data_IF_789198832028
#
_entry.id   IF_789198832028
#
_cell.length_a   1.000
_cell.length_b   1.000
_cell.length_c   1.000
_cell.angle_alpha   90.00
_cell.angle_beta   90.00
_cell.angle_gamma   90.00
#
_symmetry.space_group_name_H-M   'P 1'
#
loop_
_entity.id
_entity.type
_entity.pdbx_description
1 polymer ?
#
# COMPACT_ATOMS: atom_id res chain seq x y z
N UNK A 1 -0.62 18.55 -22.27
CA UNK A 1 -0.07 16.86 -22.85
C UNK A 1 -1.04 15.89 -23.72
N UNK A 2 -1.12 15.31 -25.10
CA UNK A 2 -1.24 14.49 -24.93
C UNK A 2 -1.00 13.07 -24.59
N UNK A 3 -1.75 12.07 -24.51
CA UNK A 3 -1.41 10.95 -23.64
C UNK A 3 -0.56 10.12 -24.46
N UNK A 4 -0.76 10.22 -25.56
CA UNK A 4 0.65 9.37 -25.88
C UNK A 4 2.04 9.95 -26.29
N UNK A 5 2.53 11.14 -25.93
CA UNK A 5 3.32 11.98 -25.64
C UNK A 5 4.17 11.73 -24.02
N UNK A 6 2.81 11.70 -23.62
CA UNK A 6 3.00 11.32 -21.85
C UNK A 6 3.94 9.78 -21.87
N UNK A 7 3.09 8.73 -22.70
CA UNK A 7 3.73 7.74 -22.49
C UNK A 7 4.99 7.42 -23.17
N UNK A 8 5.31 8.47 -24.04
CA UNK A 8 6.70 7.97 -24.46
C UNK A 8 7.61 8.69 -23.43
N UNK A 9 7.22 10.27 -22.81
CA UNK A 9 8.23 10.47 -21.72
C UNK A 9 8.36 9.48 -20.40
N UNK A 10 7.18 8.79 -20.01
CA UNK A 10 7.38 7.80 -18.63
C UNK A 10 8.61 6.55 -19.36
N UNK A 11 8.31 6.49 -20.65
CA UNK A 11 9.55 5.20 -21.31
C UNK A 11 11.03 5.83 -21.18
N UNK A 12 11.07 7.35 -21.71
CA UNK A 12 12.38 8.01 -21.84
C UNK A 12 12.69 8.09 -20.10
N UNK A 13 11.94 8.38 -18.74
CA UNK A 13 12.42 8.70 -17.63
C UNK A 13 12.59 6.98 -17.15
N UNK A 14 12.02 5.94 -16.97
CA UNK A 14 12.73 4.61 -16.95
C UNK A 14 14.17 4.22 -17.03
N UNK A 15 14.88 5.14 -18.45
CA UNK A 15 15.97 4.69 -18.70
C UNK A 15 16.60 6.27 -18.94
N UNK A 16 16.74 6.90 -17.83
CA UNK A 16 17.48 7.85 -17.53
C UNK A 16 18.58 8.40 -18.17
N UNK A 17 19.65 7.57 -18.42
CA UNK A 17 20.86 7.48 -18.85
C UNK A 17 20.88 6.67 -20.21
N UNK A 18 20.02 6.19 -20.32
CA UNK A 18 20.10 5.47 -22.14
C UNK A 18 19.41 6.64 -22.96
N UNK A 19 20.27 6.65 -24.11
CA UNK A 19 19.62 6.84 -25.51
C UNK A 19 18.75 6.05 -26.10
N UNK A 20 17.16 6.58 -26.16
CA UNK A 20 16.40 5.48 -26.74
C UNK A 20 15.69 6.36 -27.96
N UNK A 21 16.18 5.14 -28.87
CA UNK A 21 15.00 5.00 -30.36
C UNK A 21 13.83 5.10 -30.54
N UNK A 22 13.29 5.39 -31.58
CA UNK A 22 12.04 4.99 -32.13
C UNK A 22 11.50 3.61 -32.21
N UNK A 23 11.74 2.49 -32.48
CA UNK A 23 11.67 1.38 -32.10
C UNK A 23 11.67 0.75 -31.24
N UNK A 24 12.51 1.27 -30.32
CA UNK A 24 12.60 0.61 -28.93
C UNK A 24 11.34 1.08 -27.94
N UNK A 25 11.19 2.33 -28.15
CA UNK A 25 10.25 3.52 -27.09
C UNK A 25 8.77 3.02 -27.71
N UNK A 26 8.32 2.49 -29.54
CA UNK A 26 7.26 2.06 -29.94
C UNK A 26 6.84 0.46 -29.02
N UNK A 27 8.07 -0.24 -29.19
CA UNK A 27 8.48 -1.83 -28.53
C UNK A 27 7.95 -1.52 -26.77
N UNK A 28 8.33 -0.42 -25.90
CA UNK A 28 8.04 -0.36 -24.77
C UNK A 28 6.66 0.18 -24.57
N UNK A 29 6.28 1.34 -25.31
CA UNK A 29 4.77 1.13 -25.68
C UNK A 29 3.82 0.29 -25.92
N UNK A 30 4.11 -0.42 -26.77
CA UNK A 30 3.06 -2.05 -26.90
C UNK A 30 3.08 -2.76 -25.95
N UNK A 31 4.08 -3.09 -24.82
CA UNK A 31 4.30 -3.62 -23.53
C UNK A 31 2.79 -2.83 -22.68
N UNK A 32 3.10 -1.31 -23.06
CA UNK A 32 1.73 -0.83 -22.01
C UNK A 32 0.15 -0.70 -22.91
N UNK A 33 0.20 -1.28 -23.45
CA UNK A 33 -1.14 -1.16 -24.27
C UNK A 33 -1.30 0.25 -25.22
N UNK A 34 -0.31 0.49 -25.82
CA UNK A 34 0.01 1.75 -26.97
C UNK A 34 0.46 1.30 -28.06
N UNK A 35 -0.24 1.00 -28.53
CA UNK A 35 0.04 0.46 -30.35
C UNK A 35 0.35 1.81 -30.80
N UNK A 36 1.95 2.14 -31.27
CA UNK A 36 1.71 3.27 -32.70
C UNK A 36 3.04 2.64 -33.03
N UNK A 37 3.14 3.30 -34.15
CA UNK A 37 4.39 3.15 -35.67
C UNK A 37 5.34 3.75 -35.09
N UNK A 38 6.64 3.74 -35.29
CA UNK A 38 7.72 4.06 -35.05
C UNK A 38 7.73 5.76 -35.62
N UNK A 39 7.08 5.81 -36.36
CA UNK A 39 6.79 7.11 -37.50
C UNK A 39 5.95 8.11 -36.66
N UNK A 40 4.38 7.81 -35.95
CA UNK A 40 4.14 8.69 -34.83
C UNK A 40 4.73 8.86 -33.47
N UNK A 41 5.57 7.76 -33.27
CA UNK A 41 6.78 8.08 -31.93
C UNK A 41 7.72 9.35 -32.63
N UNK A 42 8.33 8.72 -33.53
CA UNK A 42 9.13 10.35 -34.33
C UNK A 42 8.69 11.64 -34.55
N UNK A 43 7.67 11.28 -34.69
CA UNK A 43 6.40 12.56 -34.59
C UNK A 43 6.31 13.62 -33.42
N UNK A 44 5.87 12.23 -32.54
CA UNK A 44 5.69 13.29 -31.19
C UNK A 44 7.01 13.37 -30.54
N UNK A 45 8.03 12.72 -30.58
CA UNK A 45 9.76 12.99 -30.36
C UNK A 45 9.72 14.40 -30.97
N UNK A 46 9.66 14.56 -31.83
CA UNK A 46 9.65 16.36 -32.20
C UNK A 46 9.19 17.74 -31.82
N UNK A 47 7.70 16.79 -31.38
CA UNK A 47 6.92 18.27 -30.65
C UNK A 47 7.58 17.59 -29.52
N UNK A 48 8.14 17.05 -28.66
CA UNK A 48 8.58 17.06 -27.25
C UNK A 48 10.23 17.61 -27.16
N UNK A 49 11.30 17.57 -28.08
CA UNK A 49 12.42 18.16 -28.39
C UNK A 49 11.79 19.73 -28.52
N UNK A 50 11.14 20.36 -29.16
CA UNK A 50 10.45 21.39 -29.62
C UNK A 50 10.06 21.90 -28.41
N UNK A 51 9.19 21.43 -27.60
CA UNK A 51 9.03 22.22 -26.29
C UNK A 51 10.32 21.94 -24.94
N UNK A 52 11.42 21.88 -25.47
CA UNK A 52 12.56 21.03 -24.59
C UNK A 52 12.07 20.44 -23.71
N UNK A 53 11.46 19.41 -24.04
CA UNK A 53 11.14 18.24 -22.63
C UNK A 53 11.72 16.99 -22.84
N UNK A 54 12.52 16.72 -24.17
CA UNK A 54 13.61 15.44 -24.11
C UNK A 54 14.75 16.16 -25.33
N UNK A 55 15.93 15.78 -25.48
CA UNK A 55 17.26 15.95 -25.86
C UNK A 55 17.59 15.09 -27.13
N UNK A 56 17.86 15.41 -28.04
CA UNK A 56 18.15 14.44 -29.51
C UNK A 56 19.65 14.21 -29.03
N UNK A 57 20.35 12.88 -29.52
CA UNK A 57 21.55 12.36 -29.65
C UNK A 57 21.73 12.00 -31.15
N UNK A 58 21.44 13.13 -32.48
CA UNK A 58 21.45 12.00 -33.54
C UNK A 58 20.06 11.01 -33.51
N UNK A 59 21.14 9.52 -34.60
CA UNK A 59 20.09 8.97 -34.92
C UNK A 59 20.09 7.87 -33.76
N UNK A 60 21.45 7.86 -32.87
CA UNK A 60 20.72 6.96 -31.37
C UNK A 60 19.58 7.31 -30.59
N UNK A 61 18.76 8.40 -30.68
CA UNK A 61 17.47 8.43 -29.94
C UNK A 61 17.32 10.14 -29.38
N UNK A 62 16.18 9.49 -27.97
CA UNK A 62 16.01 10.95 -26.98
C UNK A 62 16.38 10.76 -25.53
N UNK A 63 16.87 11.18 -24.82
CA UNK A 63 16.58 11.34 -23.75
C UNK A 63 15.61 12.57 -22.64
N UNK A 64 15.42 11.88 -21.44
CA UNK A 64 14.28 13.31 -21.24
C UNK A 64 15.18 14.07 -20.34
N UNK A 65 14.59 15.61 -20.15
CA UNK A 65 15.50 16.69 -20.04
C UNK A 65 14.83 16.38 -18.36
N UNK A 66 15.83 17.73 -17.68
CA UNK A 66 15.04 17.92 -16.63
C UNK A 66 13.31 18.83 -16.01
N UNK A 67 13.41 19.50 -17.46
CA UNK A 67 11.72 20.00 -17.93
C UNK A 67 11.12 18.74 -18.15
N UNK A 68 11.23 18.31 -18.91
CA UNK A 68 10.67 16.73 -19.17
C UNK A 68 9.81 15.98 -18.17
N UNK A 69 10.95 15.79 -16.99
CA UNK A 69 10.63 14.61 -15.82
C UNK A 69 9.60 15.82 -14.89
N UNK A 70 10.11 17.27 -14.61
CA UNK A 70 9.18 18.23 -14.20
C UNK A 70 7.87 18.40 -14.77
N UNK A 71 7.69 18.70 -16.19
CA UNK A 71 6.22 18.54 -16.66
C UNK A 71 5.86 16.98 -16.95
N UNK A 72 6.43 15.95 -16.78
CA UNK A 72 5.62 14.61 -16.57
C UNK A 72 5.11 14.33 -15.65
N UNK A 73 6.14 14.84 -14.17
CA UNK A 73 5.91 14.97 -12.77
C UNK A 73 4.27 15.68 -12.07
N UNK A 74 3.67 16.80 -13.27
CA UNK A 74 3.03 18.13 -13.45
C UNK A 74 1.77 17.16 -13.81
N UNK A 75 1.84 16.71 -15.20
CA UNK A 75 0.85 16.41 -16.03
C UNK A 75 0.69 14.82 -15.51
N UNK A 76 1.46 13.89 -15.09
CA UNK A 76 0.68 12.70 -14.07
C UNK A 76 -0.17 13.01 -12.91
N UNK A 77 -0.33 14.38 -12.44
CA UNK A 77 -1.48 14.50 -11.51
C UNK A 77 -2.75 13.67 -11.75
N UNK A 78 -3.26 13.90 -13.20
CA UNK A 78 -4.79 13.44 -13.76
C UNK A 78 -3.84 11.82 -14.35
N UNK A 79 -3.10 11.73 -14.41
CA UNK A 79 -2.60 9.80 -14.55
C UNK A 79 -2.31 9.53 -13.36
N UNK A 80 -2.23 10.09 -12.36
CA UNK A 80 -1.90 9.48 -10.92
C UNK A 80 -3.02 8.78 -10.16
N UNK A 81 -4.31 8.86 -10.91
CA UNK A 81 -5.20 8.04 -10.68
C UNK A 81 -5.19 6.66 -10.79
N UNK A 82 -3.80 6.08 -10.46
CA UNK A 82 -4.30 4.81 -10.04
C UNK A 82 -4.95 4.58 -9.27
N UNK A 83 -6.24 3.97 -9.32
CA UNK A 83 -7.24 3.50 -8.42
C UNK A 83 -6.50 2.64 -7.23
N UNK A 84 -6.35 3.14 -6.26
CA UNK A 84 -6.13 2.25 -4.98
C UNK A 84 -6.29 0.75 -5.07
N UNK A 85 -7.64 0.28 -5.76
CA UNK A 85 -7.85 -0.64 -5.83
C UNK A 85 -7.57 -1.49 -6.88
N UNK A 86 -6.69 -1.00 -8.10
CA UNK A 86 -5.77 -1.69 -8.58
C UNK A 86 -4.63 -1.75 -8.55
N UNK A 87 -4.05 -1.05 -7.25
CA UNK A 87 -2.82 -1.34 -6.38
C UNK A 87 -2.93 -2.43 -5.60
N UNK A 88 -4.19 -2.63 -5.32
CA UNK A 88 -4.46 -3.26 -4.01
C UNK A 88 -4.51 -5.33 -4.82
N UNK A 89 -5.09 -4.79 -6.22
CA UNK A 89 -5.01 -6.46 -7.09
C UNK A 89 -3.46 -7.08 -7.44
N UNK A 90 -2.86 -5.88 -8.01
CA UNK A 90 -1.67 -6.36 -8.59
C UNK A 90 -0.97 -6.62 -7.29
N UNK A 91 -0.27 -5.96 -6.11
CA UNK A 91 0.28 -6.34 -4.92
C UNK A 91 -0.10 -7.75 -4.48
N UNK A 92 -1.45 -7.95 -4.42
CA UNK A 92 -1.90 -9.17 -3.70
C UNK A 92 -1.61 -10.69 -4.75
N UNK A 93 -1.65 -9.99 -5.93
CA UNK A 93 -1.27 -11.47 -7.26
C UNK A 93 0.32 -11.37 -6.94
N UNK A 94 1.67 -10.15 -6.81
CA UNK A 94 2.96 -10.38 -6.54
C UNK A 94 3.24 -11.10 -5.65
N UNK A 95 2.41 -10.71 -4.34
CA UNK A 95 3.25 -11.44 -2.82
C UNK A 95 3.00 -13.33 -3.15
N UNK A 96 4.00 -13.53 -2.93
CA UNK A 96 3.74 -15.19 -2.77
C UNK A 96 4.15 -15.97 -1.61
N UNK A 97 3.59 -15.26 -0.37
CA UNK A 97 4.17 -15.69 0.85
C UNK A 97 3.37 -16.95 1.33
N UNK A 98 3.95 -18.12 1.60
CA UNK A 98 3.71 -19.07 2.32
C UNK A 98 3.61 -18.86 3.74
N UNK A 99 2.10 -18.79 4.21
CA UNK A 99 2.28 -18.74 5.81
C UNK A 99 2.23 -19.93 6.90
N UNK A 100 2.55 -21.13 5.97
CA UNK A 100 2.73 -22.47 6.76
C UNK A 100 4.42 -22.57 6.76
N UNK A 101 5.09 -22.15 6.32
CA UNK A 101 6.86 -21.75 5.98
C UNK A 101 7.22 -20.94 6.71
N UNK A 102 6.30 -19.88 6.78
CA UNK A 102 6.65 -18.70 7.26
C UNK A 102 8.19 -17.83 5.83
N UNK A 103 7.65 -18.20 4.76
CA UNK A 103 8.71 -17.93 3.55
C UNK A 103 7.86 -16.73 2.01
N UNK A 104 8.69 -16.31 2.03
CA UNK A 104 8.29 -15.77 0.69
C UNK A 104 8.45 -13.93 0.80
N UNK A 105 7.76 -13.23 -0.09
CA UNK A 105 7.43 -11.63 -0.05
C UNK A 105 5.96 -11.46 0.48
N UNK A 106 6.38 -10.27 1.74
CA UNK A 106 5.23 -10.14 1.81
C UNK A 106 4.80 -8.26 1.52
N UNK A 107 4.06 -7.52 1.45
CA UNK A 107 3.36 -6.13 1.47
C UNK A 107 3.47 -5.78 2.43
N UNK A 108 4.43 -4.65 2.77
CA UNK A 108 4.76 -3.53 3.40
C UNK A 108 3.76 -1.96 3.45
N UNK A 109 3.71 -1.68 4.43
CA UNK A 109 3.50 -0.13 4.71
C UNK A 109 4.82 0.60 4.86
N UNK A 110 5.21 1.45 3.90
CA UNK A 110 6.62 2.10 4.81
C UNK A 110 6.31 3.62 5.01
N UNK A 111 6.77 3.96 6.80
CA UNK A 111 6.06 5.29 7.46
C UNK A 111 7.82 5.69 7.28
N UNK A 112 7.75 7.27 7.59
CA UNK A 112 8.80 7.97 7.73
C UNK A 112 8.75 9.17 9.43
N UNK A 113 9.33 8.94 9.95
CA UNK A 113 9.30 10.12 11.15
C UNK A 113 11.25 10.57 11.57
N UNK A 114 11.22 11.38 12.48
CA UNK A 114 12.37 11.96 12.48
C UNK A 114 13.48 10.96 13.78
N UNK A 115 14.69 10.57 13.04
CA UNK A 115 15.69 9.86 13.82
C UNK A 115 15.69 9.89 15.47
N UNK A 116 15.59 11.51 15.74
CA UNK A 116 15.98 11.64 16.96
C UNK A 116 14.66 11.33 18.19
N UNK A 117 13.57 11.45 17.15
CA UNK A 117 11.95 10.54 18.35
C UNK A 117 12.12 9.09 18.38
N UNK A 118 13.12 8.42 17.55
CA UNK A 118 12.59 6.99 17.84
C UNK A 118 12.85 6.18 18.68
N UNK A 119 13.27 6.79 19.76
CA UNK A 119 13.31 5.63 21.23
C UNK A 119 11.72 6.33 21.53
N UNK A 120 11.66 7.24 21.39
CA UNK A 120 10.14 8.07 22.02
C UNK A 120 9.23 7.47 21.13
N UNK A 121 9.14 7.25 19.73
CA UNK A 121 8.40 6.24 18.60
C UNK A 121 8.34 4.63 19.46
N UNK A 122 9.57 3.97 19.50
CA UNK A 122 9.16 2.50 20.12
C UNK A 122 8.71 2.24 21.23
N UNK A 123 8.64 3.45 22.24
CA UNK A 123 8.05 3.23 23.70
C UNK A 123 6.34 3.52 23.29
N UNK A 124 5.99 3.85 22.23
CA UNK A 124 4.63 5.03 22.45
C UNK A 124 4.21 3.64 21.62
N UNK A 125 4.68 2.46 20.27
CA UNK A 125 4.21 1.69 19.58
C UNK A 125 4.41 0.40 20.30
N UNK A 126 4.81 0.18 21.32
CA UNK A 126 4.96 -1.04 22.21
C UNK A 126 3.42 -1.52 22.94
N UNK A 127 2.78 -0.63 23.19
CA UNK A 127 1.40 -1.14 23.72
C UNK A 127 0.14 -1.86 22.65
N UNK A 128 0.53 -1.17 21.31
CA UNK A 128 -0.19 -1.50 19.86
C UNK A 128 0.36 -2.89 19.67
N UNK A 129 1.90 -2.66 19.94
CA UNK A 129 2.27 -4.37 19.38
C UNK A 129 2.45 -5.62 20.21
N UNK A 130 1.54 -5.49 21.59
CA UNK A 130 1.05 -6.31 21.98
C UNK A 130 -0.37 -6.35 22.36
N UNK A 131 -1.62 -5.52 21.27
CA UNK A 131 -2.32 -5.49 21.17
C UNK A 131 -2.82 -6.55 19.98
N UNK A 132 -3.98 -6.86 19.61
CA UNK A 132 -4.84 -7.74 18.66
C UNK A 132 -4.63 -6.17 17.47
N UNK A 133 -4.60 -4.70 17.56
CA UNK A 133 -4.88 -4.23 16.52
C UNK A 133 -3.49 -3.95 15.74
N UNK A 134 -2.71 -5.19 15.11
CA UNK A 134 -1.71 -5.34 14.70
C UNK A 134 -1.81 -6.53 13.28
N UNK A 135 -1.42 -6.15 12.22
CA UNK A 135 -1.25 -7.13 11.49
C UNK A 135 -0.05 -8.47 11.19
N UNK A 136 0.78 -8.02 11.85
CA UNK A 136 1.98 -9.15 12.73
C UNK A 136 2.44 -8.27 13.24
N UNK A 137 3.68 -9.11 14.08
CA UNK A 137 5.00 -8.80 15.47
C UNK A 137 5.91 -7.90 14.71
N UNK A 138 6.07 -8.26 13.25
CA UNK A 138 7.58 -8.56 12.74
C UNK A 138 7.55 -7.02 11.97
N UNK A 139 8.69 -6.74 12.07
CA UNK A 139 9.10 -5.27 11.07
C UNK A 139 10.13 -4.94 10.71
N UNK A 140 10.52 -3.88 9.71
CA UNK A 140 11.64 -3.30 9.30
C UNK A 140 11.95 -2.44 9.87
N UNK A 141 13.18 -1.68 9.95
CA UNK A 141 13.66 -0.66 10.37
C UNK A 141 15.11 -0.15 10.12
N UNK A 142 14.88 1.04 9.36
CA UNK A 142 16.05 1.36 8.22
C UNK A 142 15.97 3.04 8.93
N UNK A 143 17.85 3.56 8.66
CA UNK A 143 18.07 4.94 8.41
C UNK A 143 18.12 5.71 7.44
N UNK A 144 18.46 6.62 7.23
CA UNK A 144 18.17 7.59 6.58
C UNK A 144 19.56 7.22 5.60
N UNK A 145 19.84 6.87 4.12
CA UNK A 145 20.23 7.08 3.15
C UNK A 145 20.51 5.02 2.86
N UNK A 146 19.52 4.35 4.15
CA UNK A 146 19.16 2.89 3.47
C UNK A 146 17.87 2.57 2.74
N UNK A 147 17.82 1.61 2.27
CA UNK A 147 16.81 0.96 1.21
C UNK A 147 15.89 0.07 2.36
N UNK A 148 14.23 0.47 2.13
CA UNK A 148 13.06 -0.42 2.66
C UNK A 148 12.51 -1.15 1.08
N UNK A 149 12.87 -2.06 0.52
CA UNK A 149 12.64 -2.27 -0.63
C UNK A 149 12.77 -1.32 -1.74
N UNK A 150 12.28 -0.83 -2.44
CA UNK A 150 12.79 0.25 -3.65
C UNK A 150 12.72 2.01 -3.23
N UNK A 151 12.29 1.71 -1.89
CA UNK A 151 12.19 3.31 -1.10
C UNK A 151 13.45 3.53 -0.51
N UNK A 152 14.07 4.36 -0.61
CA UNK A 152 15.20 5.25 -0.21
C UNK A 152 14.63 5.67 1.15
N UNK A 153 15.07 5.85 2.22
CA UNK A 153 14.86 6.73 3.70
C UNK A 153 15.48 8.00 3.26
N UNK A 154 14.53 8.98 3.69
CA UNK A 154 15.24 10.05 3.83
C UNK A 154 16.34 10.56 4.97
N UNK A 155 17.38 11.61 4.48
CA UNK A 155 17.97 11.60 5.61
C UNK A 155 17.61 12.36 6.76
N UNK A 156 18.26 12.14 8.19
CA UNK A 156 17.70 12.20 9.16
C UNK A 156 16.13 11.89 9.70
N UNK A 157 15.66 10.74 9.13
CA UNK A 157 14.69 10.07 9.38
C UNK A 157 15.03 8.71 9.60
N UNK A 158 14.14 7.90 10.23
CA UNK A 158 14.29 6.87 9.96
C UNK A 158 12.65 6.13 9.53
N UNK A 159 13.07 5.12 8.49
CA UNK A 159 12.38 4.09 7.84
C UNK A 159 11.64 2.95 8.53
N UNK A 160 10.55 3.06 8.92
CA UNK A 160 9.23 2.07 9.57
C UNK A 160 8.70 1.06 9.09
N UNK A 161 8.61 -0.07 8.67
CA UNK A 161 8.07 -0.74 7.90
C UNK A 161 6.92 -2.03 8.63
N UNK A 162 5.85 -1.75 8.35
CA UNK A 162 4.72 -2.54 9.04
C UNK A 162 4.32 -3.28 7.98
N UNK A 163 3.60 -4.60 8.45
CA UNK A 163 2.97 -5.93 7.26
C UNK A 163 1.43 -5.29 6.87
N UNK A 164 1.55 -5.20 5.22
CA UNK A 164 -0.11 -4.50 5.24
C UNK A 164 -0.69 -5.81 5.01
N UNK A 165 -2.37 -4.51 5.67
CA UNK A 165 -3.72 -5.88 5.16
C UNK A 165 -3.49 -6.43 3.72
N UNK A 166 -3.26 -5.66 2.50
CA UNK A 166 -3.58 -6.33 1.52
C UNK A 166 -2.35 -7.97 1.37
N UNK A 167 -1.28 -8.00 2.25
CA UNK A 167 -1.10 -9.72 2.43
C UNK A 167 -1.83 -10.31 2.43
N UNK A 168 -2.97 -10.15 3.26
CA UNK A 168 -3.74 -11.44 3.39
C UNK A 168 -4.90 -11.62 1.87
N UNK A 169 -4.88 -10.64 1.28
CA UNK A 169 -5.33 -11.18 -0.20
C UNK A 169 -4.84 -11.96 -1.06
N UNK A 170 -3.21 -11.52 -0.77
CA UNK A 170 -2.77 -12.70 -1.24
C UNK A 170 -2.27 -14.08 -0.68
N UNK A 171 -2.31 -14.60 0.03
CA UNK A 171 -2.90 -15.62 1.07
C UNK A 171 -3.99 -16.09 0.14
N UNK A 172 -4.78 -15.44 0.78
CA UNK A 172 -6.18 -16.01 0.29
C UNK A 172 -6.29 -16.35 -1.14
N UNK A 173 -6.11 -15.69 -2.07
CA UNK A 173 -5.59 -15.31 -3.52
C UNK A 173 -5.09 -16.46 -4.18
N UNK A 174 -3.94 -16.82 -3.17
CA UNK A 174 -3.36 -18.45 -3.51
C UNK A 174 -3.70 -19.51 -3.16
N UNK A 175 -4.55 -19.43 -1.80
CA UNK A 175 -5.87 -20.22 -1.71
C UNK A 175 -7.20 -20.81 -2.74
N UNK A 176 -6.64 -19.41 -3.51
CA UNK A 176 -7.99 -19.83 -4.52
C UNK A 176 -9.18 -19.14 -4.31
N UNK A 177 -9.13 -18.03 -3.15
CA UNK A 177 -9.99 -17.40 -2.36
C UNK A 177 -10.15 -15.76 -3.46
N UNK A 178 -11.27 -15.36 -3.81
CA UNK A 178 -10.96 -14.12 -4.31
C UNK A 178 -11.92 -13.68 -3.27
N UNK A 179 -10.86 -12.46 -3.02
CA UNK A 179 -11.49 -11.20 -1.81
C UNK A 179 -11.62 -10.04 -2.92
N UNK A 180 -12.94 -9.07 -2.36
CA UNK A 180 -13.17 -7.96 -2.76
C UNK A 180 -12.89 -6.82 -1.55
N UNK A 181 -11.94 -5.95 -2.21
CA UNK A 181 -11.73 -4.99 -1.05
C UNK A 181 -12.52 -3.71 -1.13
N UNK A 182 -13.50 -3.01 -0.59
CA UNK A 182 -14.58 -2.31 -0.06
C UNK A 182 -13.89 -1.31 0.67
N UNK A 183 -13.68 -0.61 1.40
CA UNK A 183 -13.42 -0.06 2.26
C UNK A 183 -12.04 0.23 2.99
N UNK A 184 -11.82 1.55 2.93
CA UNK A 184 -10.76 1.43 4.56
C UNK A 184 -11.12 2.60 5.45
N UNK A 185 -11.14 2.57 6.59
CA UNK A 185 -12.03 3.18 7.61
C UNK A 185 -11.71 3.13 8.99
N UNK A 186 -12.30 4.10 9.91
CA UNK A 186 -11.89 4.19 10.90
C UNK A 186 -13.32 3.01 11.74
N UNK A 187 -12.46 2.04 12.64
CA UNK A 187 -13.65 1.28 13.62
C UNK A 187 -13.52 1.66 15.03
N UNK A 188 -14.49 1.88 15.32
CA UNK A 188 -14.67 2.40 17.01
C UNK A 188 -14.65 1.11 17.74
N UNK A 189 -13.73 0.84 18.86
CA UNK A 189 -13.78 -0.21 20.10
C UNK A 189 -14.25 0.29 21.13
N UNK A 190 -14.93 -0.70 21.60
CA UNK A 190 -15.97 -0.62 22.98
C UNK A 190 -15.53 -1.72 23.99
N UNK A 191 -15.37 -1.35 24.94
CA UNK A 191 -14.95 -2.71 26.16
C UNK A 191 -13.95 -3.85 25.50
N UNK A 192 -13.23 -3.70 24.18
CA UNK A 192 -11.70 -4.10 23.27
C UNK A 192 -12.74 -4.99 22.19
N UNK A 193 -14.10 -5.02 22.04
CA UNK A 193 -14.78 -5.12 20.79
C UNK A 193 -14.77 -4.08 19.76
N UNK A 194 -15.04 -4.71 18.53
CA UNK A 194 -15.65 -4.05 17.31
C UNK A 194 -17.21 -3.21 17.29
N UNK A 195 -16.70 -2.27 17.49
CA UNK A 195 -18.31 -2.06 17.71
C UNK A 195 -19.16 -1.16 16.29
N UNK A 196 -18.66 -0.46 15.92
CA UNK A 196 -19.19 0.15 14.40
C UNK A 196 -17.83 0.94 13.67
N UNK A 197 -18.22 0.83 12.19
CA UNK A 197 -17.56 2.08 11.67
C UNK A 197 -17.63 3.33 11.83
N UNK A 198 -16.73 4.25 12.20
CA UNK A 198 -17.56 5.74 12.03
C UNK A 198 -16.92 6.49 11.13
N UNK A 199 -16.46 6.32 10.05
CA UNK A 199 -15.72 6.85 9.00
C UNK A 199 -15.37 5.85 7.80
N UNK A 200 -15.81 5.68 6.39
CA UNK A 200 -15.24 4.59 5.45
C UNK A 200 -14.78 5.95 4.21
N UNK A 201 -14.04 5.11 3.42
CA UNK A 201 -13.32 5.43 2.07
C UNK A 201 -13.61 4.64 1.17
N UNK A 202 -13.99 3.88 0.24
CA UNK A 202 -13.98 3.55 -0.95
C UNK A 202 -12.85 3.46 -1.45
N UNK A 203 -12.77 1.98 -1.80
CA UNK A 203 -11.15 1.91 -2.64
C UNK A 203 -11.44 2.26 -4.28
N UNK A 204 -12.50 1.71 -4.76
CA UNK A 204 -12.99 1.78 -6.19
C UNK A 204 -12.56 3.14 -6.71
N UNK A 205 -13.00 4.19 -5.70
CA UNK A 205 -12.42 5.67 -6.38
C UNK A 205 -11.64 6.54 -5.88
N UNK A 206 -10.70 5.93 -5.29
CA UNK A 206 -9.78 6.59 -4.45
C UNK A 206 -8.88 6.42 -5.15
N UNK A 207 -7.70 7.53 -5.36
CA UNK A 207 -6.15 7.18 -5.75
C UNK A 207 -5.42 7.67 -4.56
N UNK A 208 -5.76 7.75 -3.08
CA UNK A 208 -5.33 7.88 -2.07
C UNK A 208 -5.57 6.58 -1.10
N UNK A 209 -4.50 6.45 -0.52
CA UNK A 209 -4.41 5.50 0.75
C UNK A 209 -5.92 5.46 1.52
N UNK A 210 -7.29 5.04 2.01
CA UNK A 210 -7.85 5.67 2.88
C UNK A 210 -7.63 6.06 4.30
N UNK A 211 -6.77 4.86 4.84
CA UNK A 211 -6.12 4.80 6.44
C UNK A 211 -4.92 5.76 6.73
N UNK A 212 -4.27 6.57 5.38
CA UNK A 212 -3.38 7.81 5.50
C UNK A 212 -4.21 8.76 5.98
N UNK A 213 -5.09 9.06 5.11
CA UNK A 213 -6.70 9.96 5.12
C UNK A 213 -6.56 10.11 6.14
N UNK A 214 -7.17 9.47 7.07
CA UNK A 214 -7.98 9.06 8.63
C UNK A 214 -6.63 9.34 9.76
N UNK A 215 -5.53 8.71 8.79
CA UNK A 215 -4.51 9.34 10.19
C UNK A 215 -4.08 10.90 10.25
N UNK A 216 -3.91 11.41 8.83
CA UNK A 216 -3.78 12.82 8.69
C UNK A 216 -4.79 13.72 8.97
N UNK A 217 -6.31 13.12 9.14
CA UNK A 217 -7.15 13.92 9.92
C UNK A 217 -7.36 13.67 11.06
N UNK A 218 -6.59 13.11 11.94
CA UNK A 218 -6.59 12.81 13.44
C UNK A 218 -7.55 12.23 13.65
N UNK A 219 -8.03 11.29 13.09
CA UNK A 219 -9.55 10.21 13.41
C UNK A 219 -9.52 9.33 13.99
N UNK A 220 -8.12 9.13 14.72
CA UNK A 220 -8.11 7.82 15.59
C UNK A 220 -7.35 7.46 16.80
N UNK A 221 -7.93 6.82 17.58
CA UNK A 221 -7.52 6.65 18.67
C UNK A 221 -7.14 5.62 19.20
N UNK A 222 -6.63 5.00 18.86
CA UNK A 222 -5.53 3.41 19.06
C UNK A 222 -4.60 3.60 20.41
N UNK A 223 -4.03 4.87 20.97
CA UNK A 223 -3.95 4.62 21.89
C UNK A 223 -5.12 4.50 23.57
N UNK A 224 -6.09 5.38 22.92
CA UNK A 224 -7.15 4.54 23.96
C UNK A 224 -7.46 3.50 23.56
N UNK A 225 -8.00 2.92 22.47
CA UNK A 225 -8.48 1.43 22.53
C UNK A 225 -7.65 0.50 23.00
N UNK A 226 -6.23 0.66 22.98
CA UNK A 226 -4.76 -0.27 23.25
C UNK A 226 -4.98 0.11 25.24
N UNK A 227 -5.23 0.98 25.61
CA UNK A 227 -5.19 1.16 27.42
C UNK A 227 -5.80 1.60 27.89
N UNK A 228 -7.40 1.41 27.40
CA UNK A 228 -8.47 1.84 27.94
C UNK A 228 -9.37 1.18 27.47
N UNK A 229 -9.29 0.10 26.63
CA UNK A 229 -10.24 -0.65 25.85
C UNK A 229 -11.28 0.04 25.08
N UNK A 230 -10.96 1.29 24.98
CA UNK A 230 -12.22 2.03 24.15
C UNK A 230 -11.30 3.42 23.23
N UNK A 231 -11.58 3.05 22.18
CA UNK A 231 -10.91 3.95 21.40
C UNK A 231 -11.13 4.05 20.24
N UNK A 232 -10.81 3.93 18.79
CA UNK A 232 -10.99 4.03 17.29
C UNK A 232 -9.71 3.73 16.57
N UNK A 233 -9.56 2.68 16.17
CA UNK A 233 -8.33 2.13 15.18
C UNK A 233 -8.66 2.19 13.91
N UNK A 234 -7.77 1.97 12.96
CA UNK A 234 -7.97 1.80 11.60
C UNK A 234 -8.22 0.36 10.94
N UNK A 235 -8.99 -0.16 10.13
CA UNK A 235 -9.46 -1.12 10.28
C UNK A 235 -9.91 -0.97 8.23
N UNK A 236 -10.39 -2.37 7.38
CA UNK A 236 -10.57 -2.16 6.36
C UNK A 236 -12.12 -3.11 6.20
N UNK A 237 -12.54 -3.08 5.13
CA UNK A 237 -13.54 -4.19 4.92
C UNK A 237 -13.74 -4.89 3.40
N UNK A 238 -13.65 -6.49 3.67
CA UNK A 238 -13.87 -6.73 2.43
C UNK A 238 -15.33 -7.88 2.43
N UNK A 239 -15.38 -8.34 1.36
CA UNK A 239 -16.44 -9.13 0.62
C UNK A 239 -15.68 -10.69 0.32
N UNK A 240 -16.08 -11.94 0.73
CA UNK A 240 -15.47 -12.94 0.27
C UNK A 240 -17.40 -13.80 -0.17
N UNK A 241 -16.52 -14.32 -0.97
CA UNK A 241 -18.07 -15.38 -1.70
C UNK A 241 -18.28 -16.45 -0.25
N UNK A 242 -19.79 -16.73 -0.36
CA UNK A 242 -20.39 -17.58 0.65
C UNK A 242 -19.77 -19.14 0.43
N UNK A 243 -19.47 -19.38 -0.53
CA UNK A 243 -18.98 -20.80 -0.97
C UNK A 243 -17.67 -21.37 -0.16
N UNK A 244 -16.90 -19.88 -0.19
CA UNK A 244 -15.59 -19.71 0.73
C UNK A 244 -15.20 -19.57 1.97
N UNK A 245 -16.26 -19.08 2.73
CA UNK A 245 -16.54 -18.73 4.11
C UNK A 245 -15.76 -20.03 4.89
N UNK A 246 -15.90 -21.12 5.18
CA UNK A 246 -15.42 -22.42 5.64
C UNK A 246 -14.04 -22.49 5.53
N UNK A 247 -13.87 -22.81 4.42
CA UNK A 247 -12.24 -22.18 4.10
C UNK A 247 -11.89 -20.79 4.63
N UNK A 248 -12.31 -19.95 4.60
CA UNK A 248 -11.34 -18.76 4.81
C UNK A 248 -11.62 -18.82 6.60
N UNK A 249 -12.19 -19.23 7.24
CA UNK A 249 -12.63 -19.82 8.80
C UNK A 249 -11.19 -20.73 9.49
N UNK A 250 -11.03 -21.70 8.94
CA UNK A 250 -10.02 -22.59 8.43
C UNK A 250 -8.71 -21.75 8.42
N UNK A 251 -8.30 -20.88 7.15
CA UNK A 251 -7.01 -20.59 7.07
C UNK A 251 -6.97 -19.36 8.16
N UNK A 252 -8.33 -18.71 8.44
CA UNK A 252 -7.59 -17.63 9.42
C UNK A 252 -7.55 -17.56 10.71
N UNK A 253 -7.85 -19.00 11.36
CA UNK A 253 -7.37 -20.40 12.39
C UNK A 253 -5.81 -20.29 12.45
N UNK A 254 -5.57 -20.97 11.48
CA UNK A 254 -4.19 -21.22 10.99
C UNK A 254 -3.08 -20.33 11.07
N UNK A 255 -3.44 -19.15 10.34
CA UNK A 255 -2.61 -17.87 10.48
C UNK A 255 -3.03 -17.10 11.49
N UNK A 256 -3.81 -16.86 12.19
CA UNK A 256 -3.45 -16.75 13.66
C UNK A 256 -2.81 -17.44 14.24
N UNK A 257 -2.66 -18.70 14.92
CA UNK A 257 -1.60 -19.82 15.49
C UNK A 257 -0.21 -19.31 14.53
N UNK A 258 0.28 -18.63 13.77
CA UNK A 258 0.73 -18.36 13.50
C UNK A 258 1.61 -16.75 13.70
N UNK A 259 0.83 -15.80 14.33
CA UNK A 259 1.25 -14.64 14.53
C UNK A 259 0.33 -13.94 13.59
N UNK A 260 0.24 -14.26 12.41
CA UNK A 260 -0.95 -12.94 11.47
C UNK A 260 -1.93 -13.10 12.26
N UNK A 261 -2.62 -12.03 13.11
CA UNK A 261 -3.67 -12.05 13.83
C UNK A 261 -4.45 -10.83 13.12
N UNK A 262 -4.72 -10.16 11.92
CA UNK A 262 -5.15 -9.12 11.38
C UNK A 262 -6.35 -9.33 11.07
N UNK A 263 -7.16 -10.73 10.94
CA UNK A 263 -8.91 -10.81 10.75
C UNK A 263 -9.78 -10.40 12.04
N UNK A 264 -9.73 -9.25 12.50
CA UNK A 264 -10.82 -9.24 13.63
C UNK A 264 -12.21 -9.84 13.89
N UNK A 265 -13.29 -9.57 12.43
CA UNK A 265 -14.52 -10.52 12.74
C UNK A 265 -14.71 -11.00 11.10
N UNK A 266 -15.22 -12.04 11.00
CA UNK A 266 -15.81 -12.85 9.81
C UNK A 266 -17.94 -13.05 10.36
N UNK A 267 -18.05 -12.00 9.59
CA UNK A 267 -20.15 -12.33 9.27
C UNK A 267 -20.53 -13.03 8.67
N UNK A 268 -21.68 -13.02 9.07
CA UNK A 268 -22.32 -14.13 8.45
C UNK A 268 -22.91 -14.11 6.98
N UNK A 269 -23.15 -15.01 6.01
CA UNK A 269 -23.65 -15.01 4.61
C UNK A 269 -25.08 -13.98 4.25
N UNK A 270 -24.76 -12.74 3.77
CA UNK A 270 -25.73 -12.42 3.45
C UNK A 270 -26.52 -11.60 4.48
N UNK A 271 -25.22 -11.14 5.85
CA UNK A 271 -25.84 -10.49 6.44
C UNK A 271 -24.56 -8.72 6.96
N UNK A 272 -25.44 -8.34 7.04
CA UNK A 272 -24.46 -6.79 7.46
C UNK A 272 -23.61 -7.15 8.40
N UNK A 273 -22.40 -6.47 8.44
CA UNK A 273 -21.06 -6.44 9.39
C UNK A 273 -20.80 -5.33 10.11
N UNK A 274 -21.21 -5.08 11.44
CA UNK A 274 -20.85 -3.76 11.90
C UNK A 274 -21.09 -2.41 11.17
N UNK A 275 -22.39 -2.61 10.91
CA UNK A 275 -23.51 -1.76 9.69
C UNK A 275 -23.03 -1.79 9.07
N UNK A 276 -22.05 -2.19 7.89
CA UNK A 276 -21.71 -2.32 6.68
C UNK A 276 -23.08 -3.69 5.93
N UNK A 277 -23.38 -3.27 5.30
CA UNK A 277 -24.67 -3.94 3.94
C UNK A 277 -23.38 -4.62 3.46
N UNK A 278 -23.26 -5.76 3.04
CA UNK A 278 -23.29 -7.01 2.73
C UNK A 278 -23.81 -7.38 1.23
N UNK A 279 -23.10 -7.82 0.41
CA UNK A 279 -23.74 -8.24 -0.84
C UNK A 279 -24.28 -9.13 -1.15
N UNK A 280 -25.40 -9.35 -2.07
CA UNK A 280 -25.87 -11.25 -2.21
C UNK A 280 -24.86 -12.36 -2.58
N UNK A 281 -24.76 -13.21 -1.80
CA UNK A 281 -23.95 -14.49 -1.91
C UNK A 281 -22.26 -13.88 -1.18
N UNK A 282 -22.07 -13.05 -0.88
CA UNK A 282 -21.40 -12.84 0.26
C UNK A 282 -21.12 -12.75 1.57
N UNK A 283 -19.81 -12.70 2.11
CA UNK A 283 -19.64 -12.16 3.83
C UNK A 283 -18.96 -11.60 4.21
N UNK A 284 -18.93 -10.11 5.07
CA UNK A 284 -18.10 -9.16 5.34
C UNK A 284 -16.94 -10.24 5.97
N UNK A 285 -15.62 -9.29 6.12
CA UNK A 285 -14.81 -9.66 6.82
C UNK A 285 -13.91 -8.16 7.27
N UNK A 286 -13.63 -8.03 8.18
CA UNK A 286 -12.95 -6.66 8.92
C UNK A 286 -11.36 -7.36 9.56
N UNK A 287 -10.76 -6.47 8.86
CA UNK A 287 -9.33 -6.71 8.75
C UNK A 287 -8.80 -4.85 9.18
N UNK A 288 -7.75 -5.76 10.26
CA UNK A 288 -6.97 -4.48 10.93
C UNK A 288 -6.01 -3.91 9.84
N UNK A 289 -6.18 -2.47 10.39
CA UNK A 289 -5.40 -1.20 9.65
C UNK A 289 -3.93 -2.21 9.89
N UNK A 290 -2.95 -2.18 9.24
CA UNK A 290 -1.32 -2.06 9.09
C UNK A 290 -0.49 -0.72 9.16
N UNK A 291 -1.05 -0.04 10.07
CA UNK A 291 -0.62 1.43 9.91
C UNK A 291 -1.24 2.09 11.26
N UNK A 292 -1.90 0.89 12.15
CA UNK A 292 -2.36 1.56 13.73
C UNK A 292 -1.35 1.93 14.71
N UNK A 293 0.34 1.22 14.29
CA UNK A 293 1.17 1.84 15.03
C UNK A 293 1.85 2.93 14.63
N UNK A 294 1.98 3.48 13.73
CA UNK A 294 2.20 4.46 13.10
C UNK A 294 0.70 5.83 13.25
N UNK A 295 -0.58 5.13 13.40
CA UNK A 295 -1.64 6.34 13.87
C UNK A 295 -1.24 6.82 15.43
N UNK A 296 -1.02 5.69 16.38
CA UNK A 296 -0.45 5.70 17.56
C UNK A 296 0.58 7.25 17.92
N UNK A 297 1.52 6.80 16.71
CA UNK A 297 2.47 8.12 16.73
C UNK A 297 2.35 9.64 16.80
N UNK A 298 1.04 9.84 15.88
CA UNK A 298 0.79 10.81 15.47
C UNK A 298 -0.41 11.33 16.15
N UNK A 299 -0.94 10.54 16.90
CA UNK A 299 -1.95 10.88 18.19
C UNK A 299 -0.83 11.38 19.10
N UNK A 300 0.53 10.93 19.23
CA UNK A 300 0.98 11.53 20.48
C UNK A 300 2.06 13.06 19.97
N UNK A 301 1.93 13.14 19.06
CA UNK A 301 2.30 14.30 18.52
C UNK A 301 3.97 13.89 17.37
N UNK A 302 4.04 12.83 17.33
CA UNK A 302 5.06 12.39 16.11
C UNK A 302 4.74 12.10 15.24
N UNK A 303 4.75 13.76 14.23
CA UNK A 303 4.64 13.72 13.05
C UNK A 303 5.11 12.72 12.18
N UNK A 304 4.69 12.04 11.10
CA UNK A 304 4.93 10.73 10.17
C UNK A 304 4.72 11.29 8.56
N UNK A 305 5.67 10.35 7.48
CA UNK A 305 4.87 10.88 6.54
C UNK A 305 4.71 8.96 5.98
N UNK A 306 3.61 8.69 5.66
CA UNK A 306 3.27 7.11 5.40
C UNK A 306 3.31 6.63 3.97
N UNK A 307 3.73 5.64 3.11
CA UNK A 307 3.33 5.22 2.29
C UNK A 307 2.43 3.80 2.10
N UNK A 308 1.40 3.91 2.56
CA UNK A 308 0.59 2.54 2.39
C UNK A 308 0.51 1.80 1.14
N UNK A 309 0.54 0.18 0.86
CA UNK A 309 1.10 -0.69 -0.20
C UNK A 309 2.29 -0.13 -0.48
N UNK A 310 3.52 -0.06 -0.15
CA UNK A 310 4.38 0.79 -0.69
C UNK A 310 5.45 -1.01 -1.17
N UNK A 311 5.67 -1.28 -1.06
CA UNK A 311 6.79 -2.50 -1.64
C UNK A 311 6.69 -4.15 -0.76
N UNK A 312 7.16 -4.85 -1.70
CA UNK A 312 6.89 -6.50 -1.54
C UNK A 312 8.59 -6.47 -0.31
N UNK A 313 8.82 -7.36 0.77
CA UNK A 313 9.98 -7.55 1.22
C UNK A 313 9.90 -8.58 1.35
N UNK A 314 10.71 -9.21 1.60
CA UNK A 314 11.28 -10.63 2.39
C UNK A 314 10.86 -10.90 3.56
N UNK A 315 9.50 -11.90 3.49
CA UNK A 315 9.47 -12.15 5.71
C UNK A 315 10.70 -12.31 6.54
N UNK A 316 11.46 -13.01 5.83
CA UNK A 316 12.94 -13.47 6.47
C UNK A 316 13.80 -12.12 6.75
N UNK A 317 13.58 -10.65 6.21
CA UNK A 317 14.27 -9.28 6.10
C UNK A 317 13.64 -8.65 7.47
N UNK A 318 12.24 -9.54 8.09
CA UNK A 318 11.87 -8.26 9.20
C UNK A 318 12.61 -8.88 10.11
N UNK A 319 12.60 -8.25 11.52
CA UNK A 319 12.65 -8.82 13.19
C UNK A 319 11.29 -8.55 13.64
N UNK A 320 11.47 -9.04 15.00
CA UNK A 320 10.24 -8.88 15.79
C UNK A 320 10.46 -7.33 16.20
N UNK A 321 9.49 -7.14 16.20
CA UNK A 321 9.52 -5.78 16.81
C UNK A 321 10.26 -5.59 18.76
N UNK A 322 9.72 -6.88 19.29
CA UNK A 322 10.37 -6.64 20.62
C UNK A 322 11.95 -6.24 20.65
N UNK A 323 12.48 -6.76 19.20
CA UNK A 323 14.16 -6.61 19.65
C UNK A 323 14.58 -5.31 19.46
N UNK A 324 13.76 -4.21 18.81
CA UNK A 324 13.96 -3.01 18.84
C UNK A 324 14.12 -2.25 19.96
N UNK A 325 13.11 -2.79 21.08
CA UNK A 325 13.15 -2.49 22.11
C UNK A 325 14.39 -2.38 23.56
#
# INVERSE_FOLDING_TARGET
MNRTMLAILKVLEKHPEIILGSREISRQLKLHGVEITERTVRYHLRILDERGLTKVFGKEGRMITHKGKEELSQSLVSEKVGFVISKIETLSYLTNFDFEKMEGDIILNVSFFPEEKLKEALKIMKPVFTSSYIMHDKVVLHRGGEKIGDIVIPHGQVGFGTVCSVTINGIFLKAGIPVTSKFGGVLQIENSEPSRFTALISYEGSSLDPLEIFIKSRMTDVMGATKNHNGKILASFREIPVVSLEKVKELSAVMKGKGIGGILLIGNPNQPLLEIPVATDKSGMVIVGGLNPIAALEESGILTISKAMSTLCRFSDLIKFKELL
#
